data_IF_107731282681
#
_entry.id   IF_107731282681
#
_cell.length_a   1.000
_cell.length_b   1.000
_cell.length_c   1.000
_cell.angle_alpha   90.00
_cell.angle_beta   90.00
_cell.angle_gamma   90.00
#
_symmetry.space_group_name_H-M   'P 1'
#
loop_
_entity.id
_entity.type
_entity.pdbx_description
1 polymer ?
#
# COMPACT_ATOMS: atom_id res chain seq x y z
N UNK A 1 -2.17 -4.71 0.59
CA UNK A 1 -2.44 -3.66 2.26
C UNK A 1 -2.60 -5.13 3.29
N UNK A 2 -2.39 -4.71 4.56
CA UNK A 2 -3.12 -5.56 5.50
C UNK A 2 -4.26 -5.76 5.66
N UNK A 3 -4.68 -7.05 6.15
CA UNK A 3 -5.77 -7.39 5.80
C UNK A 3 -7.04 -6.50 6.66
N UNK A 4 -6.30 -6.85 7.96
CA UNK A 4 -7.24 -5.95 9.18
C UNK A 4 -7.49 -4.38 8.97
N UNK A 5 -6.57 -3.83 8.32
CA UNK A 5 -6.53 -2.49 7.66
C UNK A 5 -7.41 -2.47 6.37
N UNK A 6 -7.25 -3.04 5.77
CA UNK A 6 -8.55 -2.81 4.73
C UNK A 6 -10.17 -3.46 5.31
N UNK A 7 -10.12 -4.44 6.03
CA UNK A 7 -10.87 -4.66 6.92
C UNK A 7 -12.02 -2.81 7.44
N UNK A 8 -10.57 -2.21 8.00
CA UNK A 8 -11.72 -1.06 8.25
C UNK A 8 -12.29 0.27 7.28
N UNK A 9 -11.29 -0.08 6.11
CA UNK A 9 -11.96 0.94 4.60
C UNK A 9 -13.03 0.26 4.12
N UNK A 10 -12.99 -0.94 4.30
CA UNK A 10 -14.59 -1.82 3.99
C UNK A 10 -15.75 -1.34 5.09
N UNK A 11 -15.72 -1.85 6.16
CA UNK A 11 -16.41 -1.95 7.19
C UNK A 11 -16.94 -0.62 7.81
N UNK A 12 -15.73 0.77 7.46
CA UNK A 12 -15.57 1.81 7.93
C UNK A 12 -15.28 1.29 9.63
N UNK A 13 -14.79 1.94 10.72
CA UNK A 13 -14.39 2.37 12.25
C UNK A 13 -12.97 2.82 11.68
N UNK A 14 -12.20 2.68 13.30
CA UNK A 14 -10.94 3.03 13.31
C UNK A 14 -9.94 1.95 13.36
N UNK A 15 -9.27 1.66 12.38
CA UNK A 15 -8.23 0.58 12.19
C UNK A 15 -7.35 0.38 13.36
N UNK A 16 -6.88 -0.87 14.39
CA UNK A 16 -6.20 -1.01 15.11
C UNK A 16 -4.94 -0.09 15.28
N UNK A 17 -4.35 0.94 16.36
CA UNK A 17 -3.56 1.78 15.85
C UNK A 17 -3.50 2.94 15.25
N UNK A 18 -4.76 3.16 14.41
CA UNK A 18 -4.96 4.36 13.97
C UNK A 18 -5.50 5.30 14.63
N UNK A 19 -5.94 6.90 14.54
CA UNK A 19 -6.14 7.89 14.72
C UNK A 19 -7.14 8.12 13.93
N UNK A 20 -8.04 7.49 12.86
CA UNK A 20 -9.00 8.26 12.24
C UNK A 20 -9.59 6.86 11.91
N UNK A 21 -10.96 7.38 11.83
CA UNK A 21 -12.43 6.64 11.79
C UNK A 21 -12.47 7.09 9.82
N UNK A 22 -12.33 5.67 9.57
CA UNK A 22 -13.37 5.47 7.99
C UNK A 22 -14.34 5.21 7.78
N UNK A 23 -14.72 6.12 6.60
CA UNK A 23 -16.34 6.10 6.97
C UNK A 23 -16.87 4.70 6.23
N UNK A 24 -16.04 3.62 5.86
CA UNK A 24 -16.41 2.22 5.32
C UNK A 24 -16.80 2.53 3.53
N UNK A 25 -16.74 1.59 2.77
CA UNK A 25 -17.42 1.43 1.60
C UNK A 25 -18.87 1.00 1.56
N UNK A 26 -19.47 1.66 0.46
CA UNK A 26 -20.84 0.72 0.15
C UNK A 26 -21.28 0.07 0.23
N UNK A 27 -20.59 -1.05 -0.21
CA UNK A 27 -20.47 -2.30 0.48
C UNK A 27 -18.77 -2.85 1.24
N UNK A 28 -19.61 -3.19 2.37
CA UNK A 28 -18.73 -3.66 3.46
C UNK A 28 -18.05 -5.12 3.28
N UNK A 29 -18.62 -6.09 2.33
CA UNK A 29 -18.41 -7.54 2.04
C UNK A 29 -16.72 -7.65 2.09
N UNK A 30 -16.43 -8.46 2.67
CA UNK A 30 -14.65 -8.90 2.22
C UNK A 30 -14.09 -8.85 1.40
N UNK A 31 -13.41 -8.98 1.17
CA UNK A 31 -12.93 -9.38 -0.75
C UNK A 31 -13.02 -10.81 -0.59
N UNK A 32 -13.23 -11.34 -2.07
CA UNK A 32 -13.72 -12.58 -2.94
C UNK A 32 -12.12 -13.83 -3.12
N UNK A 33 -11.25 -12.54 -2.84
CA UNK A 33 -10.08 -13.53 -2.70
C UNK A 33 -8.79 -12.38 -2.02
N UNK A 34 -8.17 -13.33 -1.70
CA UNK A 34 -7.07 -12.63 -1.42
C UNK A 34 -5.46 -13.36 -1.64
N UNK A 35 -4.39 -12.67 -1.74
CA UNK A 35 -3.35 -13.93 -2.71
C UNK A 35 -1.87 -12.70 -2.73
N UNK A 36 -0.75 -13.31 -1.80
CA UNK A 36 0.39 -13.10 -2.20
C UNK A 36 1.09 -12.19 -3.58
N UNK A 37 1.27 -11.42 -4.10
CA UNK A 37 2.04 -11.11 -5.56
C UNK A 37 2.77 -10.51 -5.26
N UNK A 38 4.24 -10.80 -6.26
CA UNK A 38 5.11 -10.01 -6.80
C UNK A 38 4.87 -9.32 -7.86
N UNK A 39 5.16 -7.68 -7.98
CA UNK A 39 4.69 -6.66 -8.96
C UNK A 39 6.49 -6.08 -9.35
N UNK A 40 6.59 -6.05 -10.34
CA UNK A 40 7.62 -4.95 -11.43
C UNK A 40 7.50 -3.24 -10.73
N UNK A 41 8.40 -3.25 -10.33
CA UNK A 41 8.63 -1.85 -9.60
C UNK A 41 9.42 -2.09 -7.83
N UNK A 42 9.61 -0.83 -7.68
CA UNK A 42 9.94 -0.10 -6.46
C UNK A 42 8.89 0.09 -5.48
N UNK A 43 9.15 0.02 -4.51
CA UNK A 43 8.72 0.08 -2.96
C UNK A 43 9.55 1.52 -2.34
N UNK A 44 9.13 2.71 -2.05
CA UNK A 44 10.20 3.50 -1.29
C UNK A 44 8.98 4.48 -0.75
N UNK A 45 10.04 4.65 0.37
CA UNK A 45 9.84 5.63 1.30
C UNK A 45 10.17 7.15 1.39
N UNK A 46 9.01 7.79 1.19
CA UNK A 46 9.05 9.37 1.15
C UNK A 46 7.97 10.28 2.10
N UNK A 47 8.46 11.42 2.03
CA UNK A 47 7.41 12.45 2.74
C UNK A 47 7.13 12.16 3.79
N UNK A 48 6.21 12.99 4.61
CA UNK A 48 6.20 12.81 6.08
C UNK A 48 5.11 12.41 6.40
N UNK A 49 4.73 11.47 6.91
CA UNK A 49 2.90 10.74 7.43
C UNK A 49 2.47 11.35 8.60
N UNK A 50 1.36 11.82 9.12
CA UNK A 50 0.75 12.30 9.80
C UNK A 50 0.39 11.39 10.78
N UNK A 51 0.07 9.85 10.12
CA UNK A 51 -0.26 9.43 10.81
C UNK A 51 0.76 8.60 11.55
N UNK A 52 2.25 8.00 10.72
CA UNK A 52 3.08 6.95 11.14
C UNK A 52 4.03 8.20 12.35
N UNK A 53 4.53 9.45 11.59
CA UNK A 53 5.49 10.23 11.93
C UNK A 53 6.80 9.34 11.64
N UNK A 54 6.62 9.39 10.06
CA UNK A 54 7.77 9.37 9.23
C UNK A 54 7.36 9.27 7.92
N UNK A 55 8.45 8.03 7.39
CA UNK A 55 8.13 8.10 5.78
C UNK A 55 7.05 6.96 5.71
N UNK A 56 6.12 7.36 4.75
CA UNK A 56 5.31 7.13 3.85
C UNK A 56 5.70 5.68 2.52
N UNK A 57 4.95 4.93 2.56
CA UNK A 57 5.40 3.98 1.42
C UNK A 57 4.61 3.97 -0.30
N UNK A 58 5.18 4.52 -0.89
CA UNK A 58 4.69 4.41 -2.31
C UNK A 58 5.62 3.32 -3.36
N UNK A 59 4.95 2.98 -4.65
CA UNK A 59 5.22 2.38 -5.62
C UNK A 59 5.61 3.42 -6.56
N UNK A 60 6.84 2.95 -7.08
CA UNK A 60 7.21 3.35 -8.46
C UNK A 60 6.83 2.07 -9.48
N UNK A 61 6.18 2.21 -10.62
CA UNK A 61 6.23 1.16 -11.48
C UNK A 61 7.34 1.27 -12.30
N UNK A 62 7.99 2.02 -12.59
CA UNK A 62 9.00 1.93 -13.43
C UNK A 62 10.63 1.93 -13.27
N UNK A 63 11.11 1.81 -11.99
CA UNK A 63 12.05 1.24 -11.33
C UNK A 63 12.48 0.21 -11.70
N UNK A 64 13.21 -0.27 -11.62
CA UNK A 64 13.87 -1.78 -11.53
C UNK A 64 13.59 -2.67 -10.46
N UNK A 65 13.17 -3.51 -10.14
CA UNK A 65 13.16 -4.42 -9.05
C UNK A 65 12.11 -4.83 -8.90
N UNK A 66 11.41 -5.42 -7.87
CA UNK A 66 10.65 -6.26 -7.11
C UNK A 66 9.63 -5.87 -6.08
N UNK A 67 8.33 -5.37 -5.86
CA UNK A 67 7.75 -5.42 -4.71
C UNK A 67 6.83 -6.35 -4.75
N UNK A 68 7.08 -6.66 -2.92
CA UNK A 68 6.15 -7.68 -2.63
C UNK A 68 4.79 -6.95 -2.31
N UNK A 69 3.45 -7.43 -2.86
CA UNK A 69 2.40 -6.83 -2.46
C UNK A 69 1.01 -8.48 -1.99
N UNK A 70 -0.01 -7.84 -1.56
CA UNK A 70 -0.96 -8.71 -1.34
C UNK A 70 -2.38 -7.96 -1.96
N UNK A 71 -2.34 -9.19 -3.00
CA UNK A 71 -3.62 -8.54 -4.04
C UNK A 71 -4.81 -8.92 -3.03
N UNK A 72 -5.88 -8.17 -3.63
CA UNK A 72 -7.40 -8.24 -2.83
C UNK A 72 -8.26 -8.31 -4.24
N UNK A 73 -9.08 -8.87 -4.47
CA UNK A 73 -9.73 -9.23 -5.39
C UNK A 73 -11.33 -8.83 -4.72
N UNK A 74 -11.58 -7.57 -5.32
CA UNK A 74 -12.67 -6.19 -4.43
C UNK A 74 -13.65 -6.22 -5.96
N UNK A 75 -14.64 -5.59 -5.82
CA UNK A 75 -15.56 -4.75 -6.80
C UNK A 75 -14.75 -3.13 -7.18
N UNK A 76 -15.35 -2.99 -8.65
CA UNK A 76 -15.32 -1.46 -8.68
C UNK A 76 -15.75 -0.38 -7.79
N UNK A 77 -16.45 -0.62 -7.44
CA UNK A 77 -17.26 0.10 -6.28
C UNK A 77 -16.61 0.06 -4.48
N UNK A 78 -16.13 -1.23 -4.58
CA UNK A 78 -14.92 -1.25 -2.82
C UNK A 78 -13.83 -0.36 -3.59
N UNK A 79 -12.98 -0.98 -4.63
CA UNK A 79 -11.81 -0.16 -5.45
C UNK A 79 -12.24 1.55 -4.95
N UNK A 80 -13.17 1.80 -5.56
CA UNK A 80 -13.21 3.48 -5.91
C UNK A 80 -13.63 4.20 -4.29
N UNK A 81 -14.29 3.56 -3.57
CA UNK A 81 -14.64 3.72 -2.20
C UNK A 81 -13.33 4.03 -1.24
N UNK A 82 -12.38 2.41 -1.38
CA UNK A 82 -10.77 3.45 -0.75
C UNK A 82 -10.06 3.98 -1.18
N UNK A 83 -10.39 4.06 -2.10
CA UNK A 83 -9.87 5.26 -3.05
C UNK A 83 -10.44 6.53 -2.83
N UNK A 84 -11.56 7.15 -2.92
CA UNK A 84 -11.88 8.14 -2.03
C UNK A 84 -11.28 8.56 -0.95
N UNK A 85 -11.21 7.45 -0.10
CA UNK A 85 -11.13 7.38 1.41
C UNK A 85 -9.61 7.82 1.31
N UNK A 86 -8.64 7.00 0.30
CA UNK A 86 -7.18 7.57 0.92
C UNK A 86 -7.26 8.67 0.25
N UNK A 87 -7.75 9.30 -0.17
CA UNK A 87 -7.87 10.83 -1.01
C UNK A 87 -8.24 11.63 0.25
N UNK A 88 -9.08 11.57 0.89
CA UNK A 88 -9.61 12.02 1.96
C UNK A 88 -10.95 12.70 1.55
N UNK A 89 -11.93 12.16 0.80
CA UNK A 89 -12.93 12.30 -0.14
C UNK A 89 -13.77 11.05 0.75
N UNK A 90 -15.10 11.85 0.19
CA UNK A 90 -16.50 10.84 0.98
C UNK A 90 -16.22 9.69 -0.25
N UNK A 91 -16.46 8.76 0.47
CA UNK A 91 -17.31 7.66 -0.89
C UNK A 91 -18.51 7.76 -1.47
N UNK A 92 -18.93 7.15 -2.97
CA UNK A 92 -19.81 7.40 -3.59
C UNK A 92 -20.06 7.66 -4.94
N UNK A 93 -18.64 7.82 -5.65
CA UNK A 93 -18.87 7.39 -7.04
C UNK A 93 -17.95 6.34 -7.69
N UNK A 94 -18.20 5.84 -8.51
CA UNK A 94 -17.14 4.76 -9.37
C UNK A 94 -15.86 5.53 -9.54
N UNK A 95 -14.95 5.29 -9.72
CA UNK A 95 -13.83 5.54 -10.88
C UNK A 95 -14.09 5.25 -12.43
N UNK A 96 -13.62 6.16 -12.98
CA UNK A 96 -13.09 5.69 -14.48
C UNK A 96 -12.04 4.99 -14.35
N UNK A 97 -11.94 4.16 -14.62
CA UNK A 97 -10.57 3.00 -15.25
C UNK A 97 -10.44 3.01 -16.76
N UNK A 98 -10.80 3.77 -17.37
CA UNK A 98 -10.39 4.00 -18.67
C UNK A 98 -8.90 4.34 -19.28
N UNK A 99 -8.83 5.42 -18.55
CA UNK A 99 -7.33 5.89 -18.81
C UNK A 99 -6.53 4.85 -18.48
N UNK A 100 -6.42 4.36 -16.76
CA UNK A 100 -5.16 3.22 -16.17
C UNK A 100 -5.39 2.07 -16.45
N UNK A 101 -6.55 1.38 -17.71
CA UNK A 101 -6.19 0.23 -18.67
C UNK A 101 -5.75 0.68 -19.23
N UNK A 102 -5.61 2.17 -20.12
CA UNK A 102 -5.44 1.61 -21.40
C UNK A 102 -3.91 1.89 -21.54
N UNK A 103 -3.57 3.31 -20.39
CA UNK A 103 -2.08 3.45 -20.45
C UNK A 103 -1.16 3.20 -19.48
N UNK A 104 -1.61 2.60 -18.56
CA UNK A 104 -1.72 2.07 -17.09
C UNK A 104 -1.12 2.87 -16.06
N UNK A 105 -1.79 3.83 -16.20
CA UNK A 105 -1.86 4.87 -15.42
C UNK A 105 -2.44 6.11 -15.23
N UNK A 106 -3.16 6.57 -14.51
CA UNK A 106 -3.85 7.50 -14.22
C UNK A 106 -3.99 8.31 -13.47
N UNK A 107 -3.73 9.78 -13.55
CA UNK A 107 -3.55 10.65 -12.24
C UNK A 107 -4.95 11.46 -12.27
N UNK A 108 -5.59 11.04 -10.64
CA UNK A 108 -6.84 11.82 -10.34
C UNK A 108 -7.03 13.00 -9.79
N UNK A 109 -5.53 13.71 -9.44
CA UNK A 109 -5.70 14.53 -8.89
C UNK A 109 -4.49 15.37 -8.03
N UNK A 110 -3.74 16.15 -7.33
CA UNK A 110 -2.63 16.92 -6.47
C UNK A 110 -2.30 16.32 -5.91
N UNK A 111 -2.62 15.19 -5.13
CA UNK A 111 -2.50 14.48 -3.76
C UNK A 111 -1.39 13.68 -4.10
N UNK A 112 -0.98 12.74 -2.72
CA UNK A 112 -0.05 11.93 -2.52
C UNK A 112 -0.51 10.28 -3.12
N UNK A 113 -1.59 10.17 -2.82
CA UNK A 113 -2.28 8.97 -3.35
C UNK A 113 -3.71 9.16 -4.73
N UNK A 114 -3.30 10.40 -5.01
CA UNK A 114 -3.72 10.45 -6.15
C UNK A 114 -3.56 9.76 -7.78
N UNK A 115 -2.57 8.93 -7.94
CA UNK A 115 -2.56 8.20 -8.98
C UNK A 115 -2.95 6.81 -8.98
N UNK A 116 -3.88 6.36 -9.89
CA UNK A 116 -3.74 4.61 -9.87
C UNK A 116 -2.57 4.51 -11.04
N UNK A 117 -2.72 3.33 -10.75
CA UNK A 117 -1.97 2.01 -11.84
C UNK A 117 -2.09 0.83 -11.71
N UNK A 118 -1.91 0.16 -13.10
CA UNK A 118 -2.53 -1.48 -13.52
C UNK A 118 -0.69 -1.42 -13.39
N UNK A 119 -0.66 -2.33 -12.71
CA UNK A 119 0.54 -3.27 -12.27
C UNK A 119 0.60 -4.15 -13.32
N UNK A 120 -0.55 -4.39 -14.12
CA UNK A 120 -0.37 -5.67 -15.11
C UNK A 120 -2.17 -6.41 -14.67
N UNK A 121 -1.94 -7.93 -14.76
CA UNK A 121 -3.16 -8.79 -14.52
C UNK A 121 -2.92 -9.92 -13.72
N UNK A 122 -3.51 -10.00 -12.76
CA UNK A 122 -4.33 -11.89 -12.37
C UNK A 122 -4.90 -12.03 -12.28
N UNK A 123 -5.39 -13.45 -12.94
CA UNK A 123 -6.40 -14.31 -13.32
C UNK A 123 -7.53 -13.74 -14.39
N UNK A 124 -7.10 -12.79 -14.89
CA UNK A 124 -8.53 -12.20 -15.70
C UNK A 124 -8.40 -11.11 -15.03
N UNK A 125 -8.16 -10.38 -14.10
CA UNK A 125 -8.72 -9.32 -13.72
C UNK A 125 -7.27 -8.26 -13.85
N UNK A 126 -7.61 -6.70 -13.44
CA UNK A 126 -6.40 -5.93 -13.53
C UNK A 126 -5.54 -5.96 -11.97
N UNK A 127 -4.31 -5.35 -11.69
CA UNK A 127 -3.96 -4.94 -10.82
C UNK A 127 -3.76 -3.33 -10.38
N UNK A 128 -4.83 -3.33 -9.99
CA UNK A 128 -4.81 -1.91 -9.46
C UNK A 128 -4.10 -1.43 -8.05
N UNK A 129 -3.55 -0.71 -8.22
CA UNK A 129 -2.81 0.43 -6.98
C UNK A 129 -2.98 1.94 -6.89
N UNK A 130 -3.15 2.59 -6.06
CA UNK A 130 -2.99 3.81 -5.83
C UNK A 130 -1.25 4.28 -5.09
N UNK A 131 -0.93 5.23 -5.47
CA UNK A 131 0.61 5.72 -5.22
C UNK A 131 0.87 6.96 -5.69
N UNK A 132 2.20 8.15 -5.29
CA UNK A 132 2.71 8.81 -5.68
C UNK A 132 2.67 9.65 -7.36
N UNK A 133 2.47 10.78 -7.70
CA UNK A 133 2.39 10.82 -9.32
C UNK A 133 3.72 10.76 -9.28
N UNK A 134 4.97 10.94 -8.46
CA UNK A 134 6.36 11.09 -8.91
C UNK A 134 7.46 9.61 -8.86
N UNK A 135 8.04 9.59 -9.78
CA UNK A 135 9.33 8.76 -9.54
C UNK A 135 10.06 8.42 -8.46
N UNK A 136 10.47 7.68 -8.00
CA UNK A 136 11.12 7.04 -6.42
C UNK A 136 12.02 7.97 -6.61
N UNK A 137 13.02 8.88 -7.62
CA UNK A 137 14.31 9.25 -7.94
C UNK A 137 14.00 10.55 -8.02
N UNK A 138 12.67 11.19 -8.00
CA UNK A 138 12.06 12.54 -8.11
C UNK A 138 11.90 13.05 -6.53
N UNK A 139 11.85 12.74 -5.80
CA UNK A 139 11.60 12.90 -4.26
C UNK A 139 12.79 12.78 -3.40
N UNK A 140 12.58 13.64 -2.09
CA UNK A 140 13.52 12.95 -1.23
C UNK A 140 13.21 12.00 -0.83
N UNK A 141 13.84 11.09 -0.21
CA UNK A 141 13.52 9.98 0.93
C UNK A 141 13.40 9.88 2.27
N UNK A 142 12.31 9.56 3.19
CA UNK A 142 11.87 9.62 4.36
C UNK A 142 12.03 8.46 5.48
N UNK A 143 13.17 8.26 6.18
CA UNK A 143 13.10 7.04 7.14
C UNK A 143 11.46 6.71 7.53
N UNK A 144 10.93 5.49 7.19
CA UNK A 144 9.96 4.98 7.98
C UNK A 144 9.84 4.84 9.24
N UNK A 145 8.84 5.02 10.08
CA UNK A 145 8.92 4.85 11.90
C UNK A 145 8.74 3.26 12.28
N UNK A 146 9.30 3.10 13.20
CA UNK A 146 9.23 1.69 13.67
C UNK A 146 7.68 0.77 13.89
N UNK A 147 6.99 1.44 14.38
CA UNK A 147 5.50 1.15 14.07
C UNK A 147 4.89 1.00 12.73
N UNK A 148 5.24 1.71 11.83
CA UNK A 148 4.72 1.57 10.15
C UNK A 148 5.61 0.12 9.86
N UNK A 149 6.80 -0.08 9.82
CA UNK A 149 7.72 -1.06 9.37
C UNK A 149 7.14 -2.10 9.83
N UNK A 150 6.40 -2.42 11.41
CA UNK A 150 6.04 -3.15 11.90
C UNK A 150 4.56 -3.55 11.52
N UNK A 151 3.73 -3.01 10.89
CA UNK A 151 2.24 -3.01 10.06
C UNK A 151 2.72 -3.28 8.85
N UNK A 152 3.98 -3.14 8.23
CA UNK A 152 4.07 -3.13 6.66
C UNK A 152 4.55 -4.88 6.74
N UNK A 153 5.81 -5.03 7.79
CA UNK A 153 5.97 -6.39 7.90
C UNK A 153 5.10 -7.57 8.42
N UNK A 154 3.85 -7.34 9.51
CA UNK A 154 2.99 -8.49 9.89
C UNK A 154 2.31 -8.69 8.38
N UNK A 155 1.90 -7.52 7.38
CA UNK A 155 1.63 -7.73 6.26
C UNK A 155 2.24 -8.39 5.27
N UNK A 156 3.24 -8.27 5.23
CA UNK A 156 4.12 -9.57 3.89
C UNK A 156 4.60 -10.49 5.04
N UNK A 157 3.98 -10.84 6.21
CA UNK A 157 4.22 -12.22 6.86
C UNK A 157 3.31 -12.83 6.72
N UNK A 158 1.98 -12.37 6.72
CA UNK A 158 0.58 -12.52 6.67
C UNK A 158 0.11 -13.30 5.18
N UNK A 159 0.69 -12.33 4.01
CA UNK A 159 0.23 -12.77 2.84
C UNK A 159 1.43 -13.93 2.03
N UNK A 160 2.53 -13.68 2.62
CA UNK A 160 3.73 -14.22 2.15
C UNK A 160 4.13 -15.38 2.61
N UNK A 161 3.95 -15.75 4.36
CA UNK A 161 4.04 -16.55 5.03
C UNK A 161 5.90 -16.27 5.14
N UNK A 162 6.33 -15.16 5.00
CA UNK A 162 7.81 -14.70 5.41
C UNK A 162 7.93 -15.14 7.02
N UNK A 163 9.51 -15.44 7.65
CA UNK A 163 9.72 -15.00 8.52
C UNK A 163 10.34 -13.76 9.17
N UNK A 164 10.49 -13.03 10.37
CA UNK A 164 10.54 -12.01 10.52
C UNK A 164 11.97 -11.43 9.75
N UNK A 165 12.95 -12.20 9.55
CA UNK A 165 14.46 -12.35 8.96
C UNK A 165 14.06 -11.98 7.71
N UNK A 166 13.80 -12.71 6.86
CA UNK A 166 13.28 -12.22 4.93
C UNK A 166 12.13 -10.82 5.10
N UNK A 167 11.31 -10.83 6.05
CA UNK A 167 10.68 -9.43 6.24
C UNK A 167 11.21 -7.91 6.48
N UNK A 168 12.25 -8.07 7.22
CA UNK A 168 13.26 -7.28 7.94
C UNK A 168 14.23 -7.05 6.53
N UNK A 169 14.98 -8.29 5.61
CA UNK A 169 15.73 -7.74 5.08
C UNK A 169 15.28 -7.02 3.90
N UNK A 170 13.67 -7.42 3.25
CA UNK A 170 13.33 -6.80 2.53
C UNK A 170 12.79 -5.57 2.45
N UNK A 171 12.86 -4.90 3.65
CA UNK A 171 11.92 -3.64 4.05
C UNK A 171 13.09 -2.71 4.28
N UNK A 172 14.13 -3.10 5.10
CA UNK A 172 15.59 -2.80 5.31
C UNK A 172 16.02 -2.38 3.81
N UNK A 173 15.85 -3.20 2.78
CA UNK A 173 17.41 -2.66 1.66
C UNK A 173 16.05 -1.84 0.89
N UNK A 174 14.83 -0.96 1.46
CA UNK A 174 13.73 -0.56 0.27
C UNK A 174 14.59 1.15 0.63
N UNK A 175 14.56 2.23 -0.46
CA UNK A 175 14.69 3.53 -0.44
C UNK A 175 14.02 3.81 0.83
N UNK A 176 14.90 5.06 1.51
CA UNK A 176 14.33 5.22 2.77
C UNK A 176 14.15 4.41 3.97
N UNK A 177 14.20 3.25 3.68
CA UNK A 177 14.83 3.01 4.98
C UNK A 177 16.10 2.20 4.86
N UNK A 178 16.68 2.21 4.24
CA UNK A 178 18.21 1.89 3.54
C UNK A 178 18.99 2.64 4.24
N UNK A 179 20.28 2.50 4.84
CA UNK A 179 20.47 3.40 5.77
C UNK A 179 20.39 4.08 6.67
N UNK A 180 18.96 3.84 7.48
CA UNK A 180 18.42 4.03 8.62
C UNK A 180 18.07 3.32 9.23
N UNK A 181 17.67 1.85 8.94
CA UNK A 181 17.44 0.79 9.41
C UNK A 181 18.12 -0.39 8.92
N UNK A 182 18.90 -1.27 9.74
CA UNK A 182 19.88 -2.72 9.62
C UNK A 182 18.54 -3.83 9.87
N UNK A 183 18.24 -4.96 9.18
CA UNK A 183 16.91 -5.80 8.60
C UNK A 183 17.18 -6.45 10.00
N UNK A 184 17.94 -6.69 11.08
CA UNK A 184 17.70 -7.52 11.99
C UNK A 184 16.99 -6.53 13.10
N UNK A 185 17.35 -5.65 13.25
CA UNK A 185 16.47 -4.48 13.66
C UNK A 185 14.70 -4.24 13.68
N UNK A 186 14.94 -4.58 12.29
CA UNK A 186 13.34 -4.36 11.97
C UNK A 186 13.31 -6.00 11.81
N UNK A 187 13.58 -6.96 12.14
CA UNK A 187 13.23 -8.41 12.12
C UNK A 187 12.80 -8.51 13.69
N UNK A 188 13.71 -7.74 14.63
CA UNK A 188 13.61 -7.50 15.90
C UNK A 188 12.37 -6.70 16.54
N UNK A 189 11.78 -5.66 15.43
CA UNK A 189 10.41 -5.11 15.82
C UNK A 189 8.99 -5.91 15.04
N UNK A 190 9.42 -7.36 14.50
CA UNK A 190 8.06 -7.81 14.17
C UNK A 190 8.01 -9.59 14.91
N UNK A 191 9.15 -9.40 15.88
CA UNK A 191 8.97 -10.37 16.68
C UNK A 191 8.40 -10.16 17.93
N UNK A 192 8.87 -8.72 18.56
CA UNK A 192 8.36 -8.39 19.72
C UNK A 192 6.35 -8.11 19.73
N UNK A 193 6.05 -9.05 18.95
CA UNK A 193 4.44 -8.86 18.45
C UNK A 193 3.49 -9.91 18.93
#
# INVERSE_FOLDING_TARGET
MHPARLASYLEGGVPPGGARAHPGCRDARPPRRSTALTLPGLLYFATESAVWTGGRAFYDPHAPGETAAHAHLVTLGQLSDIAAQEMGRAPGADLDLTAVLRTGRARLGPGRYETLVCAGTLDGHPVLTFTAPWRSVSVPWNAPAAAYLRHLGGGLRAAHGWGAARAGDYLASRPGARGHWAAHEVAALLNAA
#
